data_IF_483052057431
#
_entry.id   IF_483052057431
#
_cell.length_a   1.000
_cell.length_b   1.000
_cell.length_c   1.000
_cell.angle_alpha   90.00
_cell.angle_beta   90.00
_cell.angle_gamma   90.00
#
_symmetry.space_group_name_H-M   'P 1'
#
loop_
_entity.id
_entity.type
_entity.pdbx_description
1 polymer ?
#
# COMPACT_ATOMS: atom_id res chain seq x y z
N UNK A 1 13.96 3.66 -2.38
CA UNK A 1 13.23 3.57 -3.05
C UNK A 1 14.37 2.88 -4.63
N UNK A 2 14.02 2.04 -5.42
CA UNK A 2 14.58 1.92 -6.66
C UNK A 2 13.54 1.91 -7.47
N UNK A 3 14.06 2.34 -8.70
CA UNK A 3 13.26 2.83 -10.03
C UNK A 3 14.70 2.56 -11.35
N UNK A 4 14.05 1.12 -11.81
CA UNK A 4 14.90 0.99 -12.84
C UNK A 4 14.06 1.08 -14.59
N UNK A 5 13.02 1.45 -14.28
CA UNK A 5 12.20 2.13 -14.97
C UNK A 5 12.57 2.63 -16.06
N UNK A 6 12.33 2.41 -17.65
CA UNK A 6 12.10 3.48 -19.05
C UNK A 6 11.83 4.60 -19.00
N UNK A 7 10.36 5.06 -18.01
CA UNK A 7 9.96 5.51 -18.09
C UNK A 7 8.97 6.25 -16.78
N UNK A 8 9.09 7.43 -15.91
CA UNK A 8 8.61 7.74 -14.96
C UNK A 8 7.05 7.90 -15.00
N UNK A 9 6.73 8.06 -15.94
CA UNK A 9 4.94 8.53 -16.30
C UNK A 9 4.09 7.62 -16.85
N UNK A 10 4.85 6.91 -18.24
CA UNK A 10 4.62 5.67 -18.90
C UNK A 10 5.65 4.73 -19.32
N UNK A 11 5.64 4.03 -18.08
CA UNK A 11 6.54 2.64 -17.97
C UNK A 11 6.23 1.79 -18.89
N UNK A 12 7.21 1.03 -20.04
CA UNK A 12 6.81 -0.12 -20.59
C UNK A 12 7.87 -1.01 -20.40
N UNK A 13 9.34 -0.79 -19.67
CA UNK A 13 9.65 -1.63 -19.68
C UNK A 13 11.19 -1.33 -17.85
N UNK A 14 10.74 -2.34 -17.22
CA UNK A 14 11.64 -2.21 -15.74
C UNK A 14 11.09 -2.43 -14.48
N UNK A 15 11.15 -2.06 -13.64
CA UNK A 15 11.17 -2.05 -12.26
C UNK A 15 11.24 -1.24 -11.05
N UNK A 16 10.34 -0.97 -10.14
CA UNK A 16 9.96 -0.19 -9.40
C UNK A 16 9.83 -0.55 -7.93
N UNK A 17 10.49 -0.22 -6.76
CA UNK A 17 10.45 -0.74 -5.77
C UNK A 17 10.71 0.22 -4.75
N UNK A 18 9.70 0.24 -3.96
CA UNK A 18 9.64 1.03 -2.58
C UNK A 18 8.98 0.70 -1.65
N UNK A 19 10.26 0.94 -0.82
CA UNK A 19 10.02 0.45 0.90
C UNK A 19 10.26 1.64 1.93
N UNK A 20 8.51 2.21 2.61
CA UNK A 20 8.52 3.15 3.84
C UNK A 20 8.13 2.81 5.04
N UNK A 21 9.16 3.25 5.80
CA UNK A 21 9.31 3.33 7.11
C UNK A 21 8.66 4.31 7.94
N UNK A 22 7.65 4.26 9.07
CA UNK A 22 7.18 5.38 9.74
C UNK A 22 7.36 4.39 10.53
N UNK A 23 7.68 5.57 12.07
CA UNK A 23 7.23 5.43 13.74
C UNK A 23 6.96 6.42 14.10
N UNK A 24 6.06 6.30 15.26
CA UNK A 24 5.98 7.30 15.78
C UNK A 24 6.89 6.92 17.47
N UNK A 25 7.63 8.17 17.43
CA UNK A 25 9.03 8.15 18.40
C UNK A 25 8.80 9.04 19.62
N UNK A 26 8.97 8.29 21.06
CA UNK A 26 8.89 9.78 22.20
C UNK A 26 8.91 10.94 21.96
N UNK A 27 8.74 12.09 22.08
CA UNK A 27 7.57 11.98 23.72
C UNK A 27 6.37 11.78 22.79
N UNK A 28 5.91 11.37 21.24
CA UNK A 28 4.61 11.34 20.93
C UNK A 28 3.56 10.22 22.10
N UNK A 29 2.44 10.65 22.21
CA UNK A 29 1.66 9.89 23.00
C UNK A 29 1.27 8.91 22.68
N UNK A 30 1.41 9.12 20.91
CA UNK A 30 0.87 7.45 20.25
C UNK A 30 2.48 6.78 20.10
N UNK A 31 2.02 5.58 19.83
CA UNK A 31 3.53 4.65 19.88
C UNK A 31 3.19 3.78 18.98
N UNK A 32 3.22 3.85 17.57
CA UNK A 32 3.31 2.79 16.27
C UNK A 32 4.20 2.72 15.70
N UNK A 33 4.88 1.63 14.81
CA UNK A 33 6.09 1.42 13.65
C UNK A 33 5.03 0.74 12.04
N UNK A 34 5.06 1.50 11.09
CA UNK A 34 4.42 0.85 9.77
C UNK A 34 5.57 0.80 8.88
N UNK A 35 4.80 -0.25 8.57
CA UNK A 35 5.96 -0.68 7.21
C UNK A 35 5.29 -0.88 5.23
N UNK A 36 5.31 -0.37 4.65
CA UNK A 36 4.89 -0.30 3.45
C UNK A 36 5.75 -0.53 2.30
N UNK A 37 5.14 -1.47 1.46
CA UNK A 37 6.52 -2.47 0.84
C UNK A 37 5.27 -2.18 -0.81
N UNK A 38 5.90 -1.55 -1.84
CA UNK A 38 5.61 -1.28 -2.78
C UNK A 38 6.70 -1.70 -4.29
N UNK A 39 5.92 -2.67 -5.17
CA UNK A 39 6.69 -3.14 -5.96
C UNK A 39 5.82 -3.24 -7.35
N UNK A 40 6.35 -2.43 -8.58
CA UNK A 40 5.66 -2.38 -9.60
C UNK A 40 7.08 -3.19 -10.86
N UNK A 41 6.22 -4.18 -11.74
CA UNK A 41 7.02 -4.66 -12.69
C UNK A 41 7.09 -4.42 -14.18
N UNK A 42 7.17 -4.18 -15.14
CA UNK A 42 7.08 -3.88 -16.60
C UNK A 42 7.50 -4.69 -17.49
N UNK A 43 6.87 -5.81 -18.07
CA UNK A 43 7.91 -6.04 -19.61
C UNK A 43 7.12 -6.29 -20.91
N UNK A 44 7.72 -5.62 -21.86
CA UNK A 44 7.24 -5.60 -23.23
C UNK A 44 6.88 -6.59 -23.73
N UNK A 45 6.03 -7.45 -23.91
CA UNK A 45 5.27 -8.58 -24.80
C UNK A 45 5.75 -8.62 -26.11
N UNK A 46 5.32 -7.48 -26.49
CA UNK A 46 5.52 -6.94 -27.81
C UNK A 46 5.59 -5.60 -28.19
N UNK A 47 5.84 -5.18 -29.63
CA UNK A 47 6.05 -3.89 -29.76
C UNK A 47 5.24 -2.77 -29.28
N UNK A 48 3.91 -3.49 -29.66
CA UNK A 48 2.78 -2.56 -28.83
C UNK A 48 2.22 -3.30 -27.24
N UNK A 49 2.32 -4.06 -26.71
CA UNK A 49 1.71 -4.39 -25.31
C UNK A 49 2.69 -4.61 -24.64
N UNK A 50 2.76 -4.13 -23.55
CA UNK A 50 3.47 -4.05 -22.03
C UNK A 50 2.08 -4.71 -21.14
N UNK A 51 3.10 -6.04 -20.38
CA UNK A 51 2.73 -6.60 -19.36
C UNK A 51 3.24 -5.65 -17.80
N UNK A 52 2.13 -5.57 -17.23
CA UNK A 52 2.27 -4.95 -15.54
C UNK A 52 1.87 -5.98 -14.55
N UNK A 53 2.65 -5.83 -13.76
CA UNK A 53 2.64 -6.78 -12.40
C UNK A 53 2.80 -5.87 -11.07
N UNK A 54 2.21 -5.33 -10.35
CA UNK A 54 1.95 -4.67 -9.32
C UNK A 54 1.67 -5.31 -7.51
N UNK A 55 2.38 -5.10 -7.27
CA UNK A 55 2.18 -5.90 -5.41
C UNK A 55 2.36 -4.51 -4.63
N UNK A 56 1.22 -4.54 -3.66
CA UNK A 56 1.53 -3.38 -2.16
C UNK A 56 1.30 -4.79 -1.13
N UNK A 57 1.82 -4.45 -0.09
CA UNK A 57 2.16 -5.04 1.32
C UNK A 57 2.03 -4.10 2.44
N UNK A 58 1.75 -3.76 3.38
CA UNK A 58 1.61 -2.80 4.28
C UNK A 58 0.97 -3.84 6.05
N UNK A 59 2.11 -3.36 6.80
CA UNK A 59 1.94 -3.89 7.98
C UNK A 59 1.91 -2.19 8.99
N UNK A 60 1.30 -2.35 10.06
CA UNK A 60 1.41 -1.15 11.30
C UNK A 60 1.27 -1.88 12.32
N UNK A 61 1.76 -1.45 13.32
CA UNK A 61 1.56 -2.11 14.60
C UNK A 61 1.72 -1.41 15.73
N UNK A 62 1.38 -1.17 17.00
CA UNK A 62 1.35 -0.68 18.08
C UNK A 62 2.48 -1.37 19.19
N UNK A 63 3.45 -0.58 20.04
CA UNK A 63 4.22 -0.81 20.63
C UNK A 63 4.47 -0.48 22.07
N UNK A 64 4.87 -0.20 23.11
CA UNK A 64 4.52 -0.04 24.81
C UNK A 64 3.49 -0.21 24.87
N UNK A 65 2.81 -0.95 24.40
CA UNK A 65 1.12 -1.10 25.25
C UNK A 65 0.04 -0.45 24.64
N UNK A 66 0.40 0.60 23.55
CA UNK A 66 -0.49 1.01 23.24
C UNK A 66 -1.00 0.67 21.53
N UNK A 67 -2.35 0.47 21.09
CA UNK A 67 -2.49 -0.05 20.25
C UNK A 67 -2.37 1.11 18.54
N UNK A 68 -2.42 0.63 17.55
CA UNK A 68 -2.40 1.61 16.26
C UNK A 68 -3.83 2.36 16.30
N UNK A 69 -3.77 3.87 16.25
CA UNK A 69 -5.09 4.60 16.41
C UNK A 69 -5.33 4.08 14.48
N UNK A 70 -6.89 4.22 14.51
CA UNK A 70 -7.67 3.62 13.76
C UNK A 70 -7.38 4.66 12.19
N UNK A 71 -7.36 5.90 12.38
CA UNK A 71 -6.75 6.61 11.43
C UNK A 71 -5.16 6.66 10.69
N UNK A 72 -4.87 5.85 11.62
CA UNK A 72 -3.41 5.26 10.74
C UNK A 72 -3.58 3.91 9.87
N UNK A 73 -4.72 3.19 10.11
CA UNK A 73 -5.00 1.89 9.22
C UNK A 73 -4.88 1.71 8.50
N UNK A 74 -4.54 0.79 7.10
CA UNK A 74 -4.96 0.54 5.81
C UNK A 74 -6.54 0.59 5.70
N UNK A 75 -7.04 1.04 4.46
CA UNK A 75 -8.07 1.79 3.59
C UNK A 75 -7.83 1.25 2.70
N UNK A 76 -9.03 0.27 1.74
CA UNK A 76 -8.72 -0.16 1.06
C UNK A 76 -10.39 0.11 0.08
N UNK A 77 -10.05 -0.10 -1.31
CA UNK A 77 -11.31 0.24 -1.90
C UNK A 77 -11.56 1.86 -2.90
N UNK A 78 -11.60 1.92 -3.93
CA UNK A 78 -11.67 3.13 -4.55
C UNK A 78 -10.82 3.26 -5.49
N UNK A 79 -10.85 4.30 -6.42
CA UNK A 79 -9.82 3.94 -7.75
C UNK A 79 -8.29 4.04 -7.94
N UNK A 80 -7.65 3.81 -6.24
CA UNK A 80 -6.18 4.31 -6.13
C UNK A 80 -5.75 2.58 -5.92
N UNK A 81 -6.67 1.93 -5.18
CA UNK A 81 -6.24 0.59 -4.35
C UNK A 81 -6.89 -0.39 -5.59
N UNK A 82 -8.52 -0.48 -5.38
CA UNK A 82 -9.46 -1.12 -6.24
C UNK A 82 -10.50 -0.29 -6.99
N UNK A 83 -10.39 -0.48 -7.59
CA UNK A 83 -11.73 -0.10 -9.21
C UNK A 83 -12.49 -1.29 -8.67
N UNK A 84 -13.61 -0.37 -9.03
CA UNK A 84 -14.93 -1.00 -8.71
C UNK A 84 -15.68 -1.20 -7.37
N UNK A 85 -14.56 -1.18 -6.24
CA UNK A 85 -15.24 -1.12 -5.18
C UNK A 85 -15.73 0.25 -4.59
N UNK A 86 -16.39 0.48 -3.33
CA UNK A 86 -16.68 1.88 -2.82
C UNK A 86 -15.42 2.19 -2.30
N UNK A 87 -15.33 3.47 -1.83
CA UNK A 87 -13.99 3.96 -1.35
C UNK A 87 -13.87 3.39 0.28
N UNK A 88 -12.58 2.86 0.53
CA UNK A 88 -13.11 2.37 2.11
C UNK A 88 -13.73 1.34 2.07
N UNK A 89 -14.55 0.97 1.68
CA UNK A 89 -14.83 -0.45 1.89
C UNK A 89 -14.74 -1.90 1.82
N UNK A 90 -13.67 -1.93 1.66
CA UNK A 90 -12.78 -3.44 2.24
C UNK A 90 -12.19 -3.57 3.32
N UNK A 91 -12.45 -4.25 4.04
CA UNK A 91 -11.35 -4.42 5.08
C UNK A 91 -12.40 -4.38 6.67
N UNK A 92 -12.02 -4.82 7.98
CA UNK A 92 -12.59 -4.93 9.04
C UNK A 92 -13.46 -2.91 9.00
N UNK A 93 -14.70 -3.29 9.44
CA UNK A 93 -15.93 -2.85 9.50
C UNK A 93 -16.37 -2.37 11.32
N UNK A 94 -16.95 -1.71 11.76
CA UNK A 94 -17.55 -1.70 13.05
C UNK A 94 -18.88 -0.72 13.20
N UNK A 95 -19.94 -1.07 13.33
CA UNK A 95 -21.36 -0.40 12.90
C UNK A 95 -21.82 0.48 11.87
N UNK A 96 -20.94 -0.84 10.59
CA UNK A 96 -21.16 -0.53 9.31
C UNK A 96 -19.89 0.88 8.67
N UNK A 97 -18.95 1.22 10.03
CA UNK A 97 -18.08 2.10 9.58
C UNK A 97 -16.61 1.28 9.26
N UNK A 98 -16.34 2.07 8.12
CA UNK A 98 -15.07 1.50 7.76
C UNK A 98 -13.68 1.66 8.81
N UNK A 99 -13.12 0.82 9.82
CA UNK A 99 -12.14 1.25 10.24
C UNK A 99 -10.87 0.67 10.07
N UNK A 100 -10.79 0.20 8.69
CA UNK A 100 -9.51 0.08 8.46
C UNK A 100 -8.95 -0.98 8.84
N UNK A 101 -7.73 -2.00 8.44
CA UNK A 101 -7.07 -2.99 8.82
C UNK A 101 -5.45 -2.68 9.18
N UNK A 102 -4.95 -3.35 10.08
CA UNK A 102 -3.59 -3.43 10.60
C UNK A 102 -2.60 -3.83 9.38
N UNK A 103 -3.21 -4.78 8.56
CA UNK A 103 -2.08 -4.97 7.61
C UNK A 103 -3.20 -4.78 5.86
N UNK A 104 -2.20 -4.88 5.13
CA UNK A 104 -3.08 -4.98 3.39
C UNK A 104 -2.03 -5.21 2.88
N UNK A 105 -2.81 -6.17 1.89
CA UNK A 105 -2.27 -7.22 0.83
C UNK A 105 -3.10 -6.56 -0.37
N UNK A 106 -2.26 -6.03 -1.55
CA UNK A 106 -2.95 -5.70 -2.83
C UNK A 106 -1.80 -6.46 -3.96
N UNK A 107 -2.74 -7.07 -5.18
CA UNK A 107 -1.57 -7.42 -6.27
C UNK A 107 -2.58 -7.07 -7.63
N UNK A 108 -2.63 -6.75 -8.51
CA UNK A 108 -2.80 -6.07 -9.89
C UNK A 108 -2.07 -6.96 -11.12
N UNK A 109 -2.26 -7.68 -11.51
CA UNK A 109 -1.94 -7.68 -13.34
C UNK A 109 -2.57 -7.10 -14.43
#
# INVERSE_FOLDING_TARGET
>A
TFDSRNSPIFPTNGFYGSLALKAAVPPAKLRWYKAEIKADYYHPITSWLTGGLSGRYGFINGYGGLSVPFFNNFYMGGPTTLPGYQTYSLGPQVGGYPVGGTRELLFNA
#
